data_IF_569170580564
#
_entry.id   IF_569170580564
#
_cell.length_a   1.000
_cell.length_b   1.000
_cell.length_c   1.000
_cell.angle_alpha   90.00
_cell.angle_beta   90.00
_cell.angle_gamma   90.00
#
_symmetry.space_group_name_H-M   'P 1'
#
loop_
_entity.id
_entity.type
_entity.pdbx_description
1 polymer ?
#
# COMPACT_ATOMS: atom_id res chain seq x y z
N UNK A 1 -8.76 -2.77 -10.56
CA UNK A 1 -8.90 -1.34 -10.57
C UNK A 1 -8.08 -0.56 -11.50
N UNK A 2 -8.36 0.71 -11.53
CA UNK A 2 -7.67 1.45 -12.62
C UNK A 2 -6.77 2.53 -11.68
N UNK A 3 -5.67 2.95 -12.31
CA UNK A 3 -4.68 3.65 -11.17
C UNK A 3 -5.38 5.14 -10.65
N UNK A 4 -5.96 5.44 -11.63
CA UNK A 4 -6.57 6.81 -11.77
C UNK A 4 -7.68 7.39 -9.84
N UNK A 5 -8.12 5.97 -9.82
CA UNK A 5 -9.26 6.33 -8.44
C UNK A 5 -8.63 5.94 -7.19
N UNK A 6 -7.16 5.88 -7.03
CA UNK A 6 -6.15 5.92 -6.11
C UNK A 6 -5.73 7.93 -5.48
N UNK A 7 -5.68 7.92 -6.43
CA UNK A 7 -5.31 9.77 -6.57
C UNK A 7 -5.78 10.75 -5.71
N UNK A 8 -6.81 10.17 -5.20
CA UNK A 8 -7.81 10.81 -4.54
C UNK A 8 -7.73 10.91 -2.77
N UNK A 9 -7.02 9.66 -3.03
CA UNK A 9 -7.14 8.35 -1.34
C UNK A 9 -6.41 9.27 -0.61
N UNK A 10 -4.92 9.65 -1.21
CA UNK A 10 -4.09 10.92 -0.30
C UNK A 10 -3.28 11.28 -1.19
N UNK A 11 -2.81 12.24 -0.73
CA UNK A 11 -1.97 13.30 -1.74
C UNK A 11 -0.55 12.60 -2.49
N UNK A 12 -0.98 12.37 -3.57
CA UNK A 12 0.69 12.53 -4.08
C UNK A 12 1.07 13.69 -4.88
N UNK A 13 2.21 13.35 -4.25
CA UNK A 13 3.11 15.00 -4.32
C UNK A 13 3.73 15.17 -6.32
N UNK A 14 4.26 13.58 -6.70
CA UNK A 14 4.19 13.65 -8.11
C UNK A 14 3.91 12.46 -9.09
N UNK A 15 3.25 12.38 -9.70
CA UNK A 15 3.19 11.21 -11.08
C UNK A 15 4.18 11.10 -12.10
N UNK A 16 4.99 10.02 -12.21
CA UNK A 16 6.25 9.56 -13.14
C UNK A 16 5.58 8.74 -13.85
N UNK A 17 5.20 8.59 -15.07
CA UNK A 17 4.76 7.55 -16.06
C UNK A 17 3.31 7.78 -16.26
N UNK A 18 2.69 6.36 -16.73
CA UNK A 18 1.34 6.65 -17.20
C UNK A 18 0.61 6.65 -16.14
N UNK A 19 -0.80 7.11 -16.25
CA UNK A 19 -2.12 6.70 -15.67
C UNK A 19 -2.68 6.11 -15.72
N UNK A 20 -2.87 5.16 -16.88
CA UNK A 20 -3.30 3.89 -17.52
C UNK A 20 -2.97 2.29 -17.00
N UNK A 21 -3.05 2.14 -15.74
CA UNK A 21 -2.76 0.89 -15.56
C UNK A 21 -3.49 0.33 -14.38
N UNK A 22 -3.74 -0.56 -14.47
CA UNK A 22 -4.31 -1.62 -13.47
C UNK A 22 -3.37 -1.81 -12.52
N UNK A 23 -3.95 -2.15 -11.20
CA UNK A 23 -3.72 -2.16 -9.90
C UNK A 23 -4.70 -3.43 -9.56
N UNK A 24 -4.57 -4.58 -8.66
CA UNK A 24 -5.17 -6.06 -8.68
C UNK A 24 -4.90 -6.09 -7.08
N UNK A 25 -3.25 -5.93 -7.33
CA UNK A 25 -2.91 -6.43 -5.63
C UNK A 25 -2.15 -5.07 -5.04
N UNK A 26 -1.90 -4.96 -3.74
CA UNK A 26 -1.07 -4.03 -2.97
C UNK A 26 0.01 -5.12 -2.43
N UNK A 27 1.17 -4.55 -2.51
CA UNK A 27 2.04 -5.12 -1.52
C UNK A 27 3.14 -4.19 -0.76
N UNK A 28 3.77 -4.72 0.10
CA UNK A 28 4.66 -3.85 0.55
C UNK A 28 6.13 -4.80 0.73
N UNK A 29 5.82 -6.25 0.34
CA UNK A 29 6.67 -7.09 0.44
C UNK A 29 7.18 -7.63 -0.92
N UNK A 30 8.27 -7.45 -1.56
CA UNK A 30 8.86 -7.72 -2.77
C UNK A 30 8.73 -9.57 -3.35
N UNK A 31 8.36 -10.05 -2.05
CA UNK A 31 8.57 -11.06 -2.29
C UNK A 31 6.78 -12.09 -2.77
N UNK A 32 6.20 -11.10 -2.74
CA UNK A 32 4.40 -11.03 -2.54
C UNK A 32 4.16 -10.64 -3.89
N UNK A 33 4.80 -9.77 -4.60
CA UNK A 33 4.27 -9.00 -5.66
C UNK A 33 4.14 -9.82 -6.78
N UNK A 34 3.18 -9.84 -7.52
CA UNK A 34 2.76 -10.86 -9.35
C UNK A 34 2.79 -9.69 -9.81
N UNK A 35 1.99 -10.01 -10.56
CA UNK A 35 1.00 -8.56 -11.78
C UNK A 35 0.26 -8.16 -11.56
N UNK A 36 0.00 -6.72 -11.95
CA UNK A 36 -0.69 -5.52 -11.79
C UNK A 36 -0.49 -5.25 -10.12
N UNK A 37 0.90 -5.67 -9.48
CA UNK A 37 0.82 -5.28 -7.97
C UNK A 37 0.97 -3.40 -8.39
N UNK A 38 0.43 -3.13 -6.65
CA UNK A 38 0.66 -1.78 -6.86
C UNK A 38 2.15 -1.82 -5.35
N UNK A 39 3.30 -1.79 -5.60
CA UNK A 39 4.15 -2.09 -4.50
C UNK A 39 4.96 -0.85 -3.93
N UNK A 40 4.41 -0.74 -2.59
CA UNK A 40 4.52 0.33 -1.92
C UNK A 40 6.23 0.08 -0.75
N UNK A 41 7.22 0.94 -1.38
CA UNK A 41 8.65 1.19 -1.29
C UNK A 41 8.43 1.58 0.66
N UNK A 42 7.93 0.93 1.74
CA UNK A 42 8.08 1.07 2.84
C UNK A 42 9.53 1.38 3.87
N UNK A 43 9.52 2.51 4.36
CA UNK A 43 11.07 2.70 4.94
C UNK A 43 10.47 1.97 6.30
N UNK A 44 11.42 0.51 6.52
CA UNK A 44 11.65 -0.15 7.67
C UNK A 44 12.62 0.42 8.89
N UNK A 45 12.53 0.01 10.10
CA UNK A 45 13.62 0.10 11.15
C UNK A 45 15.45 -0.54 10.66
N UNK A 46 14.76 -1.49 9.87
CA UNK A 46 15.57 -2.74 9.79
C UNK A 46 16.39 -2.64 8.02
N UNK A 47 15.27 -2.24 7.22
CA UNK A 47 15.77 -2.23 5.48
C UNK A 47 14.41 -1.01 5.01
N UNK A 48 15.73 -0.87 4.08
CA UNK A 48 14.68 0.25 3.20
C UNK A 48 13.74 -0.35 2.40
N UNK A 49 12.62 -0.41 1.99
CA UNK A 49 11.67 -1.23 0.82
C UNK A 49 12.24 -0.76 -0.39
N UNK A 50 13.14 0.44 -0.56
CA UNK A 50 12.82 1.20 -2.27
C UNK A 50 14.40 0.72 -2.38
N UNK A 51 15.17 -0.72 -1.66
CA UNK A 51 16.10 -1.60 -2.64
C UNK A 51 15.20 -2.46 -3.35
N UNK A 52 14.34 -2.57 -2.74
CA UNK A 52 13.50 -3.73 -3.66
C UNK A 52 12.64 -3.14 -4.77
N UNK A 53 12.71 -2.38 -5.12
CA UNK A 53 11.79 -1.70 -6.36
C UNK A 53 12.51 -2.35 -7.60
N UNK A 54 13.18 -3.08 -7.75
CA UNK A 54 13.64 -3.42 -9.25
C UNK A 54 13.35 -5.38 -8.78
N UNK A 55 13.49 -5.27 -8.11
CA UNK A 55 12.70 -7.26 -7.68
C UNK A 55 10.87 -6.66 -7.74
N UNK A 56 10.48 -5.82 -7.86
CA UNK A 56 9.32 -5.82 -7.54
C UNK A 56 8.78 -5.50 -8.91
N UNK A 57 9.16 -5.21 -9.65
CA UNK A 57 9.16 -4.32 -11.13
C UNK A 57 9.24 -5.85 -11.56
N UNK A 58 10.43 -6.48 -11.68
CA UNK A 58 10.73 -7.57 -12.25
C UNK A 58 9.53 -8.93 -11.64
N UNK A 59 8.71 -8.53 -11.12
CA UNK A 59 7.72 -9.96 -10.79
C UNK A 59 6.46 -9.14 -11.14
N UNK A 60 6.18 -8.10 -11.95
CA UNK A 60 4.83 -7.78 -12.55
C UNK A 60 4.49 -6.86 -11.64
N UNK A 61 5.09 -5.54 -10.68
CA UNK A 61 4.30 -4.41 -10.32
C UNK A 61 4.61 -3.56 -11.48
N UNK A 62 3.16 -2.80 -11.51
CA UNK A 62 2.27 -1.99 -12.88
C UNK A 62 2.99 -0.46 -11.90
N UNK A 63 2.80 -0.43 -10.57
CA UNK A 63 2.95 1.08 -9.80
C UNK A 63 3.97 0.84 -9.04
N UNK A 64 4.79 1.57 -8.44
CA UNK A 64 5.54 2.04 -7.57
C UNK A 64 5.11 2.53 -6.99
N UNK A 65 4.71 2.71 -5.39
CA UNK A 65 4.78 3.96 -4.49
C UNK A 65 5.54 4.35 -3.92
N UNK A 66 6.39 5.47 -3.34
CA UNK A 66 7.71 6.09 -2.99
C UNK A 66 7.90 6.72 -2.47
N UNK A 67 8.60 7.29 -1.44
CA UNK A 67 9.16 8.64 -0.81
C UNK A 67 10.14 9.11 -1.85
N UNK A 68 10.94 9.05 -2.50
CA UNK A 68 11.85 9.57 -3.68
C UNK A 68 11.35 9.14 -5.57
N UNK A 69 11.74 9.95 -6.04
CA UNK A 69 11.50 10.05 -7.63
C UNK A 69 11.64 8.29 -8.31
N UNK A 70 11.25 7.19 -8.75
CA UNK A 70 12.15 6.35 -9.18
C UNK A 70 11.22 6.25 -10.74
N UNK A 71 12.37 6.27 -11.52
CA UNK A 71 12.12 6.23 -13.06
C UNK A 71 12.66 4.58 -13.81
N UNK A 72 11.51 4.00 -14.31
CA UNK A 72 11.51 3.06 -14.69
C UNK A 72 10.34 3.27 -15.85
N UNK A 73 10.53 2.51 -17.31
CA UNK A 73 9.18 2.83 -17.98
C UNK A 73 8.14 1.31 -18.16
N UNK A 74 8.50 0.62 -17.30
CA UNK A 74 8.01 -0.53 -17.55
C UNK A 74 6.66 -0.23 -16.35
N UNK A 75 6.94 0.54 -15.51
CA UNK A 75 5.89 1.12 -14.28
C UNK A 75 5.47 2.61 -14.12
N UNK A 76 4.49 2.87 -13.11
CA UNK A 76 4.18 4.35 -12.45
C UNK A 76 4.59 4.67 -11.42
N UNK A 77 5.42 5.40 -11.38
CA UNK A 77 5.39 5.75 -9.70
C UNK A 77 4.51 6.54 -9.24
N UNK A 78 4.14 6.88 -8.16
CA UNK A 78 3.56 7.69 -7.11
C UNK A 78 4.75 8.08 -6.15
N UNK A 79 5.37 9.37 -6.07
CA UNK A 79 5.53 9.77 -5.40
C UNK A 79 5.05 10.57 -4.58
N UNK A 80 5.22 9.86 -3.01
CA UNK A 80 3.99 10.21 -1.64
C UNK A 80 5.03 10.91 -0.77
N UNK A 81 4.51 11.69 0.39
CA UNK A 81 4.91 12.26 1.66
C UNK A 81 5.88 10.93 2.74
N UNK A 82 4.47 10.20 2.55
CA UNK A 82 4.44 8.82 4.20
C UNK A 82 4.23 8.07 3.20
N UNK A 83 5.02 6.85 3.02
CA UNK A 83 4.89 5.24 2.15
C UNK A 83 4.14 4.41 3.01
N UNK A 84 4.12 4.75 4.48
CA UNK A 84 3.00 4.35 5.42
C UNK A 84 1.58 4.50 5.06
N UNK A 85 1.43 5.65 5.23
CA UNK A 85 -0.01 6.19 5.72
C UNK A 85 -0.44 6.12 3.92
N UNK A 86 0.71 6.57 3.18
CA UNK A 86 -0.42 6.00 1.27
C UNK A 86 -0.75 4.25 1.61
N UNK A 87 0.31 3.55 1.91
CA UNK A 87 -0.23 1.94 1.88
C UNK A 87 -1.66 1.98 2.68
N UNK A 88 -1.89 2.16 3.80
CA UNK A 88 -3.01 2.11 4.32
C UNK A 88 -4.31 2.65 3.35
N UNK A 89 -4.44 4.10 3.17
CA UNK A 89 -5.21 4.91 2.10
C UNK A 89 -5.54 3.61 0.88
N UNK A 90 -4.53 3.82 0.21
CA UNK A 90 -4.88 2.96 -1.35
C UNK A 90 -5.64 1.26 -0.80
N UNK A 91 -4.55 0.57 0.30
CA UNK A 91 -4.79 -0.38 0.81
C UNK A 91 -7.24 -0.31 1.16
N UNK A 92 -7.15 0.73 1.73
CA UNK A 92 -8.40 1.03 2.13
C UNK A 92 -9.17 0.87 0.94
N UNK A 93 -8.84 2.34 -0.38
CA UNK A 93 -9.33 1.92 -1.67
C UNK A 93 -9.40 0.68 -2.29
N UNK A 94 -8.21 0.21 -2.91
CA UNK A 94 -8.50 -1.40 -3.19
C UNK A 94 -9.92 -1.64 -2.60
N UNK A 95 -9.57 -2.69 -0.98
CA UNK A 95 -10.76 -3.45 -0.75
C UNK A 95 -11.60 -2.72 -0.63
N UNK A 96 -12.36 -1.33 -1.33
CA UNK A 96 -13.62 -0.74 -0.92
C UNK A 96 -13.95 -0.46 0.43
N UNK A 97 -13.02 -0.09 0.95
CA UNK A 97 -13.17 0.23 2.72
C UNK A 97 -13.85 -0.84 3.76
N UNK A 98 -13.36 -1.75 3.67
CA UNK A 98 -13.81 -2.74 4.88
C UNK A 98 -14.24 -2.16 5.81
N UNK A 99 -13.44 -1.39 6.52
CA UNK A 99 -14.03 -0.75 8.23
C UNK A 99 -15.57 -0.01 7.94
N UNK A 100 -15.62 0.65 6.97
CA UNK A 100 -16.80 1.14 7.12
C UNK A 100 -18.18 0.43 7.15
N UNK A 101 -18.03 -0.78 6.87
CA UNK A 101 -19.04 -1.83 6.04
C UNK A 101 -19.20 -2.71 7.57
N UNK A 102 -18.44 -2.52 8.63
CA UNK A 102 -18.15 -3.81 9.82
C UNK A 102 -18.02 -2.90 11.39
N UNK A 103 -18.78 -3.34 12.22
CA UNK A 103 -18.64 -2.95 13.18
C UNK A 103 -17.59 -2.94 14.36
N UNK A 104 -16.64 -2.16 13.79
CA UNK A 104 -15.49 -2.17 14.72
C UNK A 104 -14.71 -2.22 16.26
N UNK A 105 -14.62 -2.65 16.61
CA UNK A 105 -13.94 -2.62 17.93
C UNK A 105 -12.66 -2.69 18.40
N UNK A 106 -12.32 -1.37 19.23
CA UNK A 106 -10.76 -1.80 19.29
C UNK A 106 -10.71 -1.54 20.42
N UNK A 107 -9.09 -2.13 21.04
CA UNK A 107 -9.27 -2.58 22.35
C UNK A 107 -7.91 -2.08 22.50
N UNK A 108 -7.06 -1.76 23.44
CA UNK A 108 -5.92 -0.65 23.44
C UNK A 108 -5.56 -0.78 25.16
N UNK A 109 -4.17 -1.14 25.39
CA UNK A 109 -3.80 -0.99 26.89
C UNK A 109 -2.78 -2.07 27.02
N UNK A 110 -1.76 -1.88 28.04
CA UNK A 110 -0.60 -2.45 28.10
C UNK A 110 -1.14 -3.88 28.29
N UNK A 111 -2.17 -4.32 29.24
CA UNK A 111 -2.58 -5.77 29.65
C UNK A 111 -4.09 -5.50 29.01
N UNK A 112 -4.47 -7.28 29.19
CA UNK A 112 -6.18 -7.63 28.93
C UNK A 112 -6.64 -7.19 27.58
N UNK A 113 -5.67 -6.81 26.94
CA UNK A 113 -6.48 -6.82 25.27
C UNK A 113 -7.19 -8.21 24.33
N UNK A 114 -5.48 -8.90 24.87
CA UNK A 114 -6.91 -10.61 24.37
C UNK A 114 -8.12 -10.84 24.87
N UNK A 115 -7.85 -10.78 26.14
CA UNK A 115 -9.00 -11.20 27.19
C UNK A 115 -10.28 -10.35 26.73
N UNK A 116 -10.09 -9.27 26.56
CA UNK A 116 -10.98 -8.35 26.46
C UNK A 116 -11.87 -8.83 24.79
N UNK A 117 -11.07 -8.75 23.86
CA UNK A 117 -10.95 -8.94 22.51
C UNK A 117 -12.12 -10.35 22.55
N UNK A 118 -11.42 -11.54 22.93
CA UNK A 118 -12.06 -12.53 23.03
C UNK A 118 -13.73 -12.91 24.01
N UNK A 119 -14.01 -11.38 24.75
CA UNK A 119 -14.67 -11.50 25.86
C UNK A 119 -16.07 -10.64 24.78
N UNK A 120 -15.58 -10.09 23.53
CA UNK A 120 -16.34 -9.19 22.86
C UNK A 120 -17.00 -10.05 22.03
N UNK A 121 -15.99 -10.67 21.55
CA UNK A 121 -16.49 -11.24 20.46
C UNK A 121 -17.66 -12.77 20.83
N UNK A 122 -17.84 -12.92 22.06
CA UNK A 122 -18.91 -14.03 22.55
C UNK A 122 -20.41 -13.06 22.96
#
# INVERSE_FOLDING_TARGET
>A
MQLKSFLDATPVRQVIGPLDRQVENIAYDSRRVQRHTMFVALRGEKTDGHQFIGQAIDKGASVIVAEREQKDPRVTCLVVENTRTALADFSATLYGHPARKLKLAAVTGTNGKTTTTFLIKH
#
